data_IF_374524876814
#
_entry.id   IF_374524876814
#
_cell.length_a   1.000
_cell.length_b   1.000
_cell.length_c   1.000
_cell.angle_alpha   90.00
_cell.angle_beta   90.00
_cell.angle_gamma   90.00
#
_symmetry.space_group_name_H-M   'P 1'
#
loop_
_entity.id
_entity.type
_entity.pdbx_description
1 polymer ?
#
# COMPACT_ATOMS: atom_id res chain seq x y z
N UNK A 1 -34.75 -52.67 49.82
CA UNK A 1 -34.61 -52.87 48.49
C UNK A 1 -34.86 -50.98 48.04
N UNK A 2 -33.21 -50.25 48.03
CA UNK A 2 -33.45 -49.05 47.74
C UNK A 2 -32.66 -48.64 46.56
N UNK A 3 -33.05 -48.40 45.51
CA UNK A 3 -33.08 -47.75 44.48
C UNK A 3 -31.94 -46.40 44.26
N UNK A 4 -30.72 -46.61 43.80
CA UNK A 4 -29.55 -45.21 43.90
C UNK A 4 -29.39 -45.11 42.41
N UNK A 5 -30.17 -44.41 41.87
CA UNK A 5 -29.99 -43.47 40.33
C UNK A 5 -28.86 -43.45 40.17
N UNK A 6 -27.58 -43.61 39.63
CA UNK A 6 -26.39 -42.62 39.56
C UNK A 6 -27.05 -41.56 38.27
N UNK A 7 -26.74 -40.60 38.63
CA UNK A 7 -26.41 -39.44 37.97
C UNK A 7 -25.67 -39.67 36.99
N UNK A 8 -25.88 -39.66 35.78
CA UNK A 8 -24.76 -39.15 34.16
C UNK A 8 -24.50 -37.17 34.75
N UNK A 9 -23.39 -37.46 34.64
CA UNK A 9 -22.81 -36.06 34.13
C UNK A 9 -21.62 -36.44 33.32
N UNK A 10 -22.05 -36.12 32.22
CA UNK A 10 -21.19 -35.74 31.10
C UNK A 10 -20.94 -34.72 31.10
N UNK A 11 -19.61 -34.68 31.23
CA UNK A 11 -19.14 -33.59 30.55
C UNK A 11 -18.57 -33.01 29.28
N UNK A 12 -19.63 -32.46 28.74
CA UNK A 12 -19.64 -31.94 26.83
C UNK A 12 -18.31 -30.90 27.34
N UNK A 13 -17.36 -30.83 26.89
CA UNK A 13 -16.51 -29.69 27.28
C UNK A 13 -16.89 -29.29 25.57
N UNK A 14 -17.82 -28.35 25.67
CA UNK A 14 -17.59 -27.41 24.56
C UNK A 14 -16.32 -26.03 24.75
N UNK A 15 -15.20 -26.99 23.97
CA UNK A 15 -14.22 -25.85 23.56
C UNK A 15 -15.11 -24.60 23.17
N UNK A 16 -15.34 -23.59 23.74
CA UNK A 16 -15.20 -22.34 23.33
C UNK A 16 -14.47 -21.92 22.65
N UNK A 17 -13.99 -22.23 21.33
CA UNK A 17 -13.00 -21.51 20.84
C UNK A 17 -12.81 -19.78 21.10
N UNK A 18 -11.84 -19.27 21.80
CA UNK A 18 -11.48 -18.30 22.25
C UNK A 18 -11.41 -17.56 20.91
N UNK A 19 -12.37 -16.80 20.47
CA UNK A 19 -11.78 -15.72 19.25
C UNK A 19 -10.09 -15.10 19.61
N UNK A 20 -9.02 -15.82 18.89
CA UNK A 20 -8.08 -15.79 19.06
C UNK A 20 -8.15 -14.27 18.23
N UNK A 21 -7.26 -13.30 18.48
CA UNK A 21 -6.87 -11.73 17.68
C UNK A 21 -5.58 -11.51 17.88
N UNK A 22 -4.77 -10.75 17.11
CA UNK A 22 -3.90 -10.27 16.57
C UNK A 22 -3.53 -9.07 15.77
N UNK A 23 -2.85 -8.31 15.75
CA UNK A 23 -2.35 -6.72 15.36
C UNK A 23 -1.75 -6.93 14.62
N UNK A 24 -2.40 -6.10 13.53
CA UNK A 24 -1.44 -5.65 12.42
C UNK A 24 -0.47 -4.38 12.09
N UNK A 25 0.66 -4.00 12.12
CA UNK A 25 0.66 -2.95 12.11
C UNK A 25 2.33 -2.55 11.00
N UNK A 26 2.66 -1.58 10.59
CA UNK A 26 3.81 -1.31 10.08
C UNK A 26 4.10 0.61 9.53
N UNK A 27 4.96 0.75 8.75
CA UNK A 27 5.40 2.48 8.20
C UNK A 27 4.66 2.39 6.93
N UNK A 28 4.07 3.50 6.66
CA UNK A 28 4.25 4.36 4.88
C UNK A 28 4.87 5.42 5.28
N UNK A 29 5.72 5.94 3.92
CA UNK A 29 6.79 6.69 4.04
C UNK A 29 6.80 6.84 2.33
N UNK A 30 7.32 7.90 1.69
CA UNK A 30 8.11 7.92 0.50
C UNK A 30 9.22 6.63 0.67
N UNK A 31 9.78 6.66 -0.74
CA UNK A 31 11.03 5.57 -0.42
C UNK A 31 12.17 6.62 -0.07
N UNK A 32 12.06 8.08 0.03
CA UNK A 32 13.44 8.69 0.83
C UNK A 32 13.19 8.62 2.00
N UNK A 33 12.29 7.74 2.47
CA UNK A 33 11.71 7.93 4.52
C UNK A 33 10.94 9.14 4.53
N UNK A 34 10.69 10.53 3.89
CA UNK A 34 9.67 11.44 3.79
C UNK A 34 8.29 11.09 4.68
N UNK A 35 7.83 11.62 5.85
CA UNK A 35 6.66 10.83 6.16
C UNK A 35 5.45 12.19 4.98
N UNK A 36 4.37 11.22 4.54
CA UNK A 36 3.23 11.61 3.77
C UNK A 36 2.30 11.88 4.78
N UNK A 37 1.15 13.09 4.99
CA UNK A 37 0.19 12.57 5.93
C UNK A 37 -1.14 12.93 5.07
N UNK A 38 -1.78 12.32 5.93
CA UNK A 38 -3.37 12.03 5.44
C UNK A 38 -3.66 10.97 4.97
N UNK A 39 -2.89 9.81 4.87
CA UNK A 39 -3.07 8.53 4.72
C UNK A 39 -4.15 7.86 5.64
N UNK A 40 -4.89 6.91 4.58
CA UNK A 40 -5.58 6.19 5.32
C UNK A 40 -5.23 4.80 4.78
N UNK A 41 -5.29 3.89 6.10
CA UNK A 41 -5.07 2.37 5.51
C UNK A 41 -6.59 1.72 5.91
N UNK A 42 -6.99 1.09 5.02
CA UNK A 42 -8.60 0.06 4.89
C UNK A 42 -7.68 -1.21 5.56
N UNK A 43 -8.83 -2.45 6.19
CA UNK A 43 -8.45 -3.68 5.78
C UNK A 43 -9.57 -4.02 5.98
N UNK A 44 -9.88 -5.12 4.33
CA UNK A 44 -10.72 -5.15 4.14
C UNK A 44 -11.10 -7.05 4.22
N UNK A 45 -11.92 -7.46 4.48
CA UNK A 45 -11.98 -9.34 4.56
C UNK A 45 -11.69 -10.34 3.24
N UNK A 46 -11.69 -11.35 3.26
CA UNK A 46 -11.51 -11.99 2.02
C UNK A 46 -12.62 -11.75 1.02
N UNK A 47 -14.26 -11.30 1.40
CA UNK A 47 -14.87 -10.96 0.53
C UNK A 47 -14.94 -9.20 -0.16
N UNK A 48 -14.00 -8.72 0.34
CA UNK A 48 -14.02 -7.11 0.26
C UNK A 48 -14.51 -6.48 0.95
N UNK A 49 -14.90 -6.67 1.88
CA UNK A 49 -15.92 -5.99 2.78
C UNK A 49 -14.57 -5.25 3.40
N UNK A 50 -15.44 -3.64 3.90
CA UNK A 50 -14.34 -3.16 5.00
C UNK A 50 -14.39 -3.65 6.64
N UNK A 51 -13.66 -4.00 7.29
CA UNK A 51 -13.25 -4.73 8.25
C UNK A 51 -13.01 -3.56 9.24
N UNK A 52 -12.29 -2.53 9.31
CA UNK A 52 -11.74 -1.56 9.63
C UNK A 52 -10.64 -0.33 9.16
N UNK A 53 -10.89 0.68 9.18
CA UNK A 53 -9.78 2.13 9.38
C UNK A 53 -8.74 2.41 9.81
N UNK A 54 -7.52 2.82 9.29
CA UNK A 54 -7.18 3.25 10.75
C UNK A 54 -6.15 4.64 9.87
N UNK A 55 -5.50 5.79 10.69
CA UNK A 55 -4.97 6.77 9.86
C UNK A 55 -3.34 6.88 9.75
N UNK A 56 -2.66 6.81 9.18
CA UNK A 56 -1.09 7.13 9.24
C UNK A 56 -0.74 8.15 10.22
N UNK A 57 -0.04 7.76 11.46
CA UNK A 57 0.75 8.60 12.38
C UNK A 57 1.96 9.70 11.81
N UNK A 58 2.25 10.61 12.52
CA UNK A 58 3.14 11.43 12.13
C UNK A 58 4.46 11.14 12.02
N UNK A 59 4.66 10.03 12.57
CA UNK A 59 6.51 8.93 12.06
C UNK A 59 5.95 8.04 10.80
N UNK A 60 4.83 7.70 10.11
CA UNK A 60 4.79 7.04 9.17
C UNK A 60 3.85 6.15 9.48
N UNK A 61 3.83 5.67 11.04
CA UNK A 61 3.34 4.10 11.66
C UNK A 61 1.45 3.80 11.31
N UNK A 62 1.22 2.91 10.77
CA UNK A 62 -0.65 2.91 11.20
C UNK A 62 -0.46 1.81 11.86
N UNK A 63 -1.51 1.19 12.76
CA UNK A 63 -2.06 0.55 13.49
C UNK A 63 -3.23 -0.05 13.33
N UNK A 64 -3.50 -1.86 13.39
CA UNK A 64 -4.61 -2.39 13.87
C UNK A 64 -4.70 -3.18 14.95
N UNK A 65 -5.75 -3.19 16.11
CA UNK A 65 -5.18 -4.09 17.11
C UNK A 65 -6.67 -4.94 17.26
N UNK A 66 -6.72 -6.09 17.91
CA UNK A 66 -7.77 -6.99 17.83
C UNK A 66 -8.28 -7.48 17.10
N UNK A 67 -7.88 -7.73 15.78
CA UNK A 67 -8.41 -8.37 14.53
C UNK A 67 -8.18 -10.09 14.49
N UNK A 68 -9.77 -10.57 14.32
CA UNK A 68 -9.96 -11.36 14.84
C UNK A 68 -9.12 -12.59 13.85
N UNK A 69 -8.15 -13.42 14.25
CA UNK A 69 -7.17 -14.61 13.21
C UNK A 69 -8.07 -15.65 12.84
N UNK A 70 -7.23 -16.56 11.99
CA UNK A 70 -7.32 -17.68 10.86
C UNK A 70 -8.66 -16.89 9.80
N UNK A 71 -8.54 -15.91 9.74
CA UNK A 71 -9.25 -14.78 8.36
C UNK A 71 -8.25 -14.34 7.46
N UNK A 72 -8.39 -14.62 6.18
CA UNK A 72 -7.37 -13.68 4.88
C UNK A 72 -8.00 -12.21 4.96
N UNK A 73 -7.59 -11.27 4.84
CA UNK A 73 -7.16 -10.01 4.86
C UNK A 73 -6.84 -9.17 3.53
N UNK A 74 -6.93 -8.33 3.45
CA UNK A 74 -6.14 -7.67 2.40
C UNK A 74 -6.11 -6.02 2.77
N UNK A 75 -4.77 -5.49 3.11
CA UNK A 75 -4.76 -3.69 3.56
C UNK A 75 -4.34 -3.32 2.03
N UNK A 76 -5.22 -2.40 2.22
CA UNK A 76 -5.75 -1.22 0.83
C UNK A 76 -5.15 0.45 1.61
N UNK A 77 -3.92 1.01 1.13
CA UNK A 77 -3.74 2.05 1.50
C UNK A 77 -4.44 3.05 0.65
N UNK A 78 -4.62 4.17 1.28
CA UNK A 78 -5.27 5.47 0.33
C UNK A 78 -4.62 7.12 0.89
N UNK A 79 -4.60 7.23 -0.29
CA UNK A 79 -4.49 8.81 0.23
C UNK A 79 -5.55 9.52 -0.79
N UNK A 80 -7.10 10.28 0.24
CA UNK A 80 -7.82 11.14 -0.72
C UNK A 80 -7.31 12.30 -1.18
N UNK A 81 -7.65 13.25 -2.28
CA UNK A 81 -6.91 14.68 -2.04
C UNK A 81 -5.84 14.86 -3.66
N UNK A 82 -5.95 16.16 -4.16
CA UNK A 82 -5.26 16.71 -5.57
C UNK A 82 -3.87 17.43 -4.13
N UNK A 83 -2.94 16.74 -3.59
CA UNK A 83 -2.02 17.05 -3.56
C UNK A 83 -1.24 17.26 -4.92
N UNK A 84 -1.46 18.76 -5.44
CA UNK A 84 -0.65 19.54 -6.73
C UNK A 84 1.09 19.28 -6.46
N UNK A 85 0.87 19.37 -4.98
CA UNK A 85 2.33 19.89 -4.47
C UNK A 85 3.52 19.57 -4.48
N UNK A 86 4.28 18.38 -5.03
CA UNK A 86 5.52 17.91 -5.50
C UNK A 86 5.99 17.85 -7.11
N UNK A 87 4.95 18.29 -7.69
CA UNK A 87 5.35 17.79 -9.17
C UNK A 87 5.89 18.94 -9.66
N UNK A 88 6.91 19.37 -10.48
CA UNK A 88 7.28 20.36 -11.13
C UNK A 88 8.43 20.49 -12.85
N UNK A 89 8.78 21.41 -13.02
CA UNK A 89 9.84 21.35 -14.11
C UNK A 89 10.67 20.20 -13.94
N UNK A 90 11.69 20.28 -12.65
CA UNK A 90 13.01 19.17 -12.49
C UNK A 90 12.28 17.90 -13.04
N UNK A 91 10.61 17.23 -12.49
CA UNK A 91 10.87 15.75 -12.53
C UNK A 91 10.61 15.70 -14.37
N UNK A 92 10.32 16.20 -15.26
CA UNK A 92 10.13 16.16 -16.55
C UNK A 92 11.64 16.14 -16.77
N UNK A 93 12.79 16.96 -16.59
CA UNK A 93 14.06 16.94 -16.68
C UNK A 93 14.66 15.85 -16.47
N UNK A 94 14.23 15.33 -15.54
CA UNK A 94 15.15 14.03 -14.83
C UNK A 94 14.48 12.84 -15.86
N UNK A 95 12.93 12.95 -15.98
CA UNK A 95 12.51 11.95 -16.98
C UNK A 95 13.17 12.01 -18.52
N UNK A 96 13.03 13.06 -18.66
CA UNK A 96 13.58 13.34 -20.52
C UNK A 96 15.29 13.20 -20.09
N UNK A 97 15.97 13.26 -19.65
CA UNK A 97 17.07 12.68 -18.95
C UNK A 97 17.37 11.07 -19.37
N UNK A 98 16.47 10.18 -18.38
CA UNK A 98 16.41 8.93 -18.19
C UNK A 98 16.25 8.92 -19.56
N UNK A 99 14.84 8.81 -20.47
CA UNK A 99 14.57 8.32 -22.20
C UNK A 99 15.84 8.30 -22.36
N UNK A 100 16.18 9.49 -22.14
CA UNK A 100 17.89 9.71 -23.36
C UNK A 100 18.71 8.94 -22.89
N UNK A 101 18.89 7.96 -21.80
CA UNK A 101 20.20 7.27 -21.05
C UNK A 101 20.91 8.55 -20.71
N UNK A 102 20.84 9.54 -20.26
CA UNK A 102 21.84 10.52 -20.16
C UNK A 102 21.83 10.55 -18.06
N UNK A 103 20.74 10.17 -17.46
CA UNK A 103 20.57 9.50 -15.98
C UNK A 103 20.33 8.14 -16.26
N UNK A 104 20.12 7.37 -14.88
CA UNK A 104 18.93 6.20 -14.58
C UNK A 104 19.11 7.50 -13.59
N UNK A 105 17.51 6.61 -13.02
CA UNK A 105 16.51 6.97 -12.00
C UNK A 105 17.07 5.75 -11.28
N UNK A 106 17.46 6.09 -10.15
CA UNK A 106 18.18 5.45 -9.18
C UNK A 106 17.17 4.78 -8.39
N UNK A 107 15.97 4.28 -8.25
CA UNK A 107 14.72 3.91 -8.11
C UNK A 107 14.17 3.10 -8.65
N UNK A 108 13.39 2.00 -8.65
CA UNK A 108 12.02 1.42 -9.70
C UNK A 108 10.97 2.34 -9.22
N UNK A 109 10.56 2.99 -8.57
CA UNK A 109 9.90 3.88 -7.71
C UNK A 109 9.65 4.76 -8.50
N UNK A 110 10.81 5.30 -8.78
CA UNK A 110 10.69 6.72 -9.51
C UNK A 110 10.30 6.60 -11.08
N UNK A 111 10.51 5.02 -11.79
CA UNK A 111 10.17 4.87 -12.67
C UNK A 111 8.71 4.89 -13.16
N UNK A 112 7.76 3.94 -11.96
CA UNK A 112 6.70 3.81 -12.12
C UNK A 112 5.81 5.46 -11.58
N UNK A 113 6.52 5.90 -10.74
CA UNK A 113 6.05 7.18 -10.45
C UNK A 113 5.44 8.59 -11.89
N UNK A 114 6.82 7.86 -12.58
CA UNK A 114 6.49 8.76 -14.01
C UNK A 114 5.92 8.07 -15.10
N UNK A 115 4.92 7.31 -14.84
CA UNK A 115 3.85 6.43 -15.97
C UNK A 115 2.77 6.95 -15.36
N UNK A 116 2.30 8.23 -15.61
CA UNK A 116 1.22 9.21 -15.37
C UNK A 116 -0.01 8.66 -16.18
N UNK A 117 0.31 8.27 -17.06
CA UNK A 117 -0.71 7.70 -17.60
C UNK A 117 -1.22 5.83 -17.64
N UNK A 118 -0.45 5.49 -16.50
CA UNK A 118 -0.64 3.99 -16.53
C UNK A 118 -0.62 3.18 -17.88
N UNK A 119 0.80 3.23 -18.66
CA UNK A 119 0.90 2.79 -19.51
C UNK A 119 2.05 1.23 -19.57
N UNK A 120 2.34 0.91 -18.08
CA UNK A 120 3.56 0.24 -18.15
C UNK A 120 4.66 0.93 -18.52
N UNK A 121 4.79 2.02 -18.80
CA UNK A 121 6.16 2.63 -19.76
C UNK A 121 6.64 4.35 -19.41
N UNK A 122 7.37 4.26 -19.21
CA UNK A 122 8.00 5.85 -19.04
C UNK A 122 8.38 6.86 -20.51
N UNK A 123 7.86 7.55 -20.73
CA UNK A 123 8.10 7.90 -21.99
C UNK A 123 7.73 9.65 -22.53
N UNK A 124 7.83 10.08 -23.26
CA UNK A 124 8.10 11.17 -23.75
C UNK A 124 6.20 12.15 -23.48
N UNK A 125 5.44 10.93 -23.88
CA UNK A 125 4.15 11.41 -23.52
C UNK A 125 3.71 11.50 -22.29
N UNK A 126 4.03 10.92 -20.94
CA UNK A 126 4.41 11.09 -19.65
C UNK A 126 5.07 12.41 -19.56
N UNK A 127 5.66 12.66 -19.74
CA UNK A 127 6.48 13.89 -19.78
C UNK A 127 5.53 15.43 -20.13
N UNK A 128 5.28 15.12 -21.06
CA UNK A 128 4.07 16.03 -21.76
C UNK A 128 2.89 16.43 -20.79
N UNK A 129 2.30 14.91 -20.53
CA UNK A 129 1.20 15.01 -19.50
C UNK A 129 1.50 15.60 -17.71
N UNK A 130 2.84 15.33 -17.50
CA UNK A 130 3.45 16.23 -16.19
C UNK A 130 3.62 17.68 -16.44
N UNK A 131 3.96 17.98 -17.62
CA UNK A 131 3.81 19.35 -18.20
C UNK A 131 2.69 20.14 -17.99
N UNK A 132 1.54 19.87 -18.54
CA UNK A 132 0.26 20.01 -19.05
C UNK A 132 -0.20 20.14 -17.17
N UNK A 133 0.18 19.18 -16.19
CA UNK A 133 -0.30 19.37 -15.00
C UNK A 133 0.67 20.23 -14.41
N UNK A 134 1.94 20.54 -14.44
CA UNK A 134 2.54 21.67 -14.01
C UNK A 134 2.00 23.20 -13.84
N UNK A 135 1.74 22.90 -15.30
CA UNK A 135 1.06 24.24 -16.15
C UNK A 135 -0.67 24.46 -15.66
N UNK A 136 -1.29 23.78 -15.15
CA UNK A 136 -2.48 23.34 -14.52
C UNK A 136 -3.47 22.91 -15.95
N UNK A 137 -2.80 22.70 -16.84
CA UNK A 137 -4.04 22.45 -17.74
C UNK A 137 -4.54 21.12 -16.98
N UNK A 138 -4.20 19.59 -16.69
CA UNK A 138 -4.97 19.02 -16.25
C UNK A 138 -4.70 18.36 -14.57
N UNK A 139 -4.71 18.20 -13.70
CA UNK A 139 -5.26 17.89 -12.40
C UNK A 139 -5.27 16.02 -12.37
N UNK A 140 -5.93 15.28 -13.25
CA UNK A 140 -6.60 14.66 -12.96
C UNK A 140 -5.61 13.33 -13.37
N UNK A 141 -5.01 12.68 -13.00
CA UNK A 141 -4.22 11.58 -13.53
C UNK A 141 -4.84 10.31 -13.38
N UNK A 142 -5.12 9.22 -14.53
CA UNK A 142 -5.91 7.89 -13.96
C UNK A 142 -5.38 7.51 -11.70
N UNK A 143 -4.09 7.60 -11.44
CA UNK A 143 -4.02 7.98 -10.06
C UNK A 143 -3.17 8.74 -9.87
N UNK A 144 -3.39 9.11 -8.71
CA UNK A 144 -2.70 10.50 -8.07
C UNK A 144 -1.29 9.65 -7.08
N UNK A 145 -1.80 9.23 -6.03
CA UNK A 145 -0.89 8.38 -5.19
C UNK A 145 -1.05 6.81 -5.27
N UNK A 146 0.30 6.30 -5.54
CA UNK A 146 0.36 4.48 -5.24
C UNK A 146 1.14 4.47 -4.28
N UNK A 147 0.71 2.88 -3.96
CA UNK A 147 1.43 2.46 -2.58
C UNK A 147 1.84 1.28 -3.06
N UNK A 148 2.99 1.08 -2.84
CA UNK A 148 4.03 -0.05 -2.71
C UNK A 148 4.57 -1.14 -1.75
N UNK A 149 4.11 -2.20 -1.63
CA UNK A 149 5.17 -3.18 -0.55
C UNK A 149 6.98 -2.61 -0.62
N UNK A 150 7.25 -2.39 0.56
CA UNK A 150 8.90 -2.17 0.76
C UNK A 150 9.78 -3.60 0.31
N UNK A 151 9.28 -4.16 0.22
CA UNK A 151 9.78 -5.81 0.08
C UNK A 151 9.72 -6.16 -0.98
N UNK A 152 8.73 -5.44 -2.02
CA UNK A 152 8.74 -5.78 -3.44
C UNK A 152 9.87 -5.87 -4.08
N UNK A 153 10.06 -7.14 -4.87
CA UNK A 153 11.19 -7.98 -5.86
C UNK A 153 10.67 -6.83 -7.27
N UNK A 154 12.01 -6.68 -7.89
CA UNK A 154 11.97 -5.92 -9.38
C UNK A 154 12.60 -6.75 -9.86
N UNK A 155 12.30 -7.25 -10.99
CA UNK A 155 13.56 -7.99 -11.95
C UNK A 155 13.88 -6.99 -12.72
N UNK A 156 13.56 -5.81 -13.04
CA UNK A 156 14.71 -5.05 -13.66
C UNK A 156 13.64 -3.89 -13.52
N UNK A 157 15.11 -3.10 -12.17
CA UNK A 157 14.30 -1.70 -12.30
C UNK A 157 14.52 -0.54 -13.08
N UNK A 158 14.66 -0.23 -14.38
CA UNK A 158 14.33 0.34 -15.24
C UNK A 158 13.18 -0.14 -15.96
N UNK A 159 12.70 -1.10 -15.70
CA UNK A 159 11.38 -1.83 -16.41
C UNK A 159 10.86 -2.51 -15.23
N UNK A 160 10.21 -1.91 -13.97
CA UNK A 160 9.46 -2.14 -12.70
C UNK A 160 8.34 -2.98 -12.84
N UNK A 161 7.41 -2.80 -14.04
CA UNK A 161 6.25 -3.29 -14.69
C UNK A 161 6.61 -4.89 -14.60
N UNK A 162 7.75 -5.22 -14.91
CA UNK A 162 7.43 -6.74 -15.11
C UNK A 162 7.92 -7.53 -13.96
N UNK A 163 6.55 -8.36 -13.62
CA UNK A 163 6.63 -9.35 -12.91
C UNK A 163 6.05 -8.58 -11.27
N UNK A 164 5.49 -7.29 -11.17
CA UNK A 164 5.42 -6.64 -10.30
C UNK A 164 3.43 -6.81 -9.92
N UNK A 165 2.95 -7.15 -8.79
CA UNK A 165 2.19 -6.76 -8.37
C UNK A 165 1.94 -5.54 -7.52
N UNK A 166 0.71 -4.70 -7.79
CA UNK A 166 1.17 -3.49 -6.90
C UNK A 166 -0.35 -3.36 -5.13
N UNK A 167 -0.08 -2.04 -4.88
CA UNK A 167 -0.98 -1.30 -4.46
C UNK A 167 -1.65 -2.08 -2.50
N UNK A 168 -2.01 -3.39 -2.64
CA UNK A 168 -2.57 -4.43 -1.70
C UNK A 168 -1.90 -5.10 -1.42
N UNK A 169 -2.00 -5.62 -0.16
CA UNK A 169 -1.26 -7.07 0.42
C UNK A 169 -2.51 -7.50 1.00
N UNK A 170 -2.38 -8.92 0.64
CA UNK A 170 -3.17 -9.68 1.06
C UNK A 170 -2.73 -10.70 2.16
N UNK A 171 -3.06 -11.06 2.91
CA UNK A 171 -2.61 -12.70 4.16
C UNK A 171 -3.30 -12.98 4.70
N UNK A 172 -3.00 -14.41 5.32
CA UNK A 172 -4.02 -14.98 6.01
C UNK A 172 -3.46 -14.61 7.46
N UNK A 173 -4.18 -13.83 8.54
CA UNK A 173 -4.09 -13.62 9.66
C UNK A 173 -3.73 -14.58 10.59
N UNK A 174 -2.69 -15.07 10.87
CA UNK A 174 -2.59 -16.30 12.34
C UNK A 174 -2.26 -15.82 13.72
N UNK A 175 -1.13 -14.81 13.54
CA UNK A 175 -0.87 -14.52 14.56
C UNK A 175 -0.45 -12.41 14.46
N UNK A 176 0.46 -11.97 15.25
CA UNK A 176 0.62 -10.38 15.29
C UNK A 176 1.49 -10.58 13.96
N UNK A 177 0.96 -9.12 12.91
CA UNK A 177 1.96 -9.37 11.69
C UNK A 177 2.49 -7.70 12.19
N UNK A 178 3.87 -7.44 12.06
CA UNK A 178 4.39 -6.24 11.92
C UNK A 178 5.38 -5.75 10.69
N UNK A 179 5.69 -4.97 10.61
CA UNK A 179 6.73 -4.55 9.21
C UNK A 179 5.84 -5.18 7.85
N UNK A 180 4.40 -4.80 7.96
CA UNK A 180 3.68 -4.77 6.72
C UNK A 180 4.00 -3.30 6.22
N UNK A 181 5.05 -2.69 5.69
CA UNK A 181 5.10 -1.22 5.31
C UNK A 181 4.84 -1.30 4.08
N UNK A 182 5.17 0.20 3.59
CA UNK A 182 4.56 0.46 1.99
C UNK A 182 5.47 1.61 1.59
N UNK A 183 5.78 2.39 0.91
CA UNK A 183 6.04 3.35 0.06
C UNK A 183 4.58 3.89 -0.34
N UNK A 184 4.71 4.85 -0.29
CA UNK A 184 3.37 6.40 -1.33
C UNK A 184 4.12 6.83 -2.15
N UNK A 185 4.04 6.59 -3.17
CA UNK A 185 4.83 6.95 -4.73
C UNK A 185 3.43 8.22 -5.20
N UNK A 186 4.33 9.53 -5.40
CA UNK A 186 3.29 10.46 -5.69
C UNK A 186 3.69 10.27 -7.29
N UNK A 187 2.45 9.82 -8.23
CA UNK A 187 2.64 9.91 -9.92
C UNK A 187 3.08 11.34 -10.32
N UNK A 188 3.64 11.48 -10.84
CA UNK A 188 4.73 12.40 -12.08
C UNK A 188 6.26 13.10 -10.56
N UNK A 189 6.33 12.65 -9.77
CA UNK A 189 6.83 13.26 -8.63
C UNK A 189 8.48 12.40 -9.11
N UNK A 190 9.11 12.99 -9.78
CA UNK A 190 10.40 11.84 -9.67
C UNK A 190 12.05 12.95 -9.33
N UNK A 191 11.45 13.74 -8.49
CA UNK A 191 12.64 14.50 -7.72
C UNK A 191 12.65 14.47 -6.14
N UNK A 192 11.52 13.53 -5.54
CA UNK A 192 11.87 13.31 -4.30
C UNK A 192 13.48 13.22 -3.40
#
# INVERSE_FOLDING_TARGET
MKKIILFLASFLAVAMAMAQSASISGTILRPDGTVVTGITVNLLNAQGQLVATTGVFGNGLYQFANIPTGQEYTLVPELQGQALLDVSTLDIVMGAQHILGIIQLDSPFRVLAGDVNQSNSLTTLDLALIRQMVLGITTDFPVNWQFFRTDAQFVNDNNPWQGFSGGNDSFLLEEDITGLDFYAVKTGDLSW
#
